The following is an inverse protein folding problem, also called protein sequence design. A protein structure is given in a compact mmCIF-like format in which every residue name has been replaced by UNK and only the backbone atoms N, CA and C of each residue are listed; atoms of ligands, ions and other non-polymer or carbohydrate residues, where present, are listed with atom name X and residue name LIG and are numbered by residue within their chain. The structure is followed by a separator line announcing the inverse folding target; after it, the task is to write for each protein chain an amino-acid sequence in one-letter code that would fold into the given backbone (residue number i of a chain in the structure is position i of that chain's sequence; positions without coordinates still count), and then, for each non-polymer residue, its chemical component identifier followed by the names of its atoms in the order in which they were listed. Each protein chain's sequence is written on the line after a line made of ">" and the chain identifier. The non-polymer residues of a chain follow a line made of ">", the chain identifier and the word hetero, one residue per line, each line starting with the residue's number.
data_IF_600660595616
#
_entry.id   IF_600660595616
#
_cell.length_a   1.000
_cell.length_b   1.000
_cell.length_c   1.000
_cell.angle_alpha   90.00
_cell.angle_beta   90.00
_cell.angle_gamma   90.00
#
_symmetry.space_group_name_H-M   'P 1'
#
loop_
_entity.id
_entity.type
_entity.pdbx_description
1 polymer ?
#
# COMPACT_ATOMS: atom_id res chain seq x y z
N UNK A 1 -12.72 -7.98 19.47
CA UNK A 1 -13.97 -8.51 20.47
C UNK A 1 -14.77 -7.27 20.78
N UNK A 2 -14.89 -6.62 21.26
CA UNK A 2 -15.34 -4.94 21.77
C UNK A 2 -15.94 -4.71 20.60
N UNK A 3 -15.60 -3.96 19.67
CA UNK A 3 -16.25 -3.52 18.23
C UNK A 3 -17.02 -4.34 17.65
N UNK A 4 -17.01 -5.75 17.50
CA UNK A 4 -17.93 -6.87 16.87
C UNK A 4 -19.30 -6.66 17.95
N UNK A 5 -19.43 -6.61 19.31
CA UNK A 5 -20.17 -6.70 20.20
C UNK A 5 -21.14 -4.72 19.95
N UNK A 6 -20.77 -4.39 19.67
CA UNK A 6 -20.84 -2.97 19.62
C UNK A 6 -21.58 -2.55 18.57
N UNK A 7 -21.04 -3.35 17.28
CA UNK A 7 -22.04 -3.56 15.95
C UNK A 7 -23.25 -4.57 15.85
N UNK A 8 -23.17 -5.29 16.38
CA UNK A 8 -24.07 -6.25 17.29
C UNK A 8 -25.41 -5.67 18.05
N UNK A 9 -24.48 -5.34 18.68
CA UNK A 9 -25.61 -4.45 19.61
C UNK A 9 -26.28 -3.33 19.14
N UNK A 10 -25.71 -1.92 18.01
CA UNK A 10 -25.89 -1.45 17.40
C UNK A 10 -27.12 -1.85 16.35
N UNK A 11 -27.20 -2.77 15.72
CA UNK A 11 -27.91 -3.52 14.46
C UNK A 11 -29.07 -3.90 15.08
N UNK A 12 -28.73 -4.64 16.27
CA UNK A 12 -30.30 -5.30 17.26
C UNK A 12 -30.54 -4.20 17.80
N UNK A 13 -29.84 -3.02 18.73
CA UNK A 13 -31.31 -1.83 18.99
C UNK A 13 -31.53 -1.10 18.03
N UNK A 14 -31.07 -0.88 17.10
CA UNK A 14 -32.20 -0.16 16.12
C UNK A 14 -32.72 -0.87 15.53
N UNK A 15 -32.55 -2.33 14.95
CA UNK A 15 -33.67 -3.03 15.00
C UNK A 15 -35.23 -3.08 16.04
N UNK A 16 -34.58 -3.25 16.92
CA UNK A 16 -35.65 -3.02 18.14
C UNK A 16 -36.32 -1.36 18.26
N UNK A 17 -36.25 -0.19 18.01
CA UNK A 17 -36.40 0.96 18.17
C UNK A 17 -36.85 1.57 17.02
N UNK A 18 -37.54 0.51 15.86
CA UNK A 18 -38.66 0.53 14.74
C UNK A 18 -39.09 0.05 15.30
N UNK A 19 -39.52 -1.36 15.85
CA UNK A 19 -40.55 -1.83 16.55
C UNK A 19 -41.53 -1.46 17.85
N UNK A 20 -41.36 -0.66 18.54
CA UNK A 20 -41.62 -0.56 19.65
C UNK A 20 -41.77 1.35 19.69
N UNK A 21 -43.14 1.67 19.65
CA UNK A 21 -43.31 2.99 20.64
C UNK A 21 -42.52 4.36 20.45
N UNK A 22 -43.20 5.28 19.94
CA UNK A 22 -42.67 6.80 19.79
C UNK A 22 -42.03 6.69 20.97
N UNK A 23 -40.80 7.36 20.68
CA UNK A 23 -39.33 7.64 22.19
C UNK A 23 -40.29 9.27 22.70
N UNK A 24 -40.27 9.01 23.99
CA UNK A 24 -40.39 10.24 24.94
C UNK A 24 -38.85 11.07 24.45
N UNK A 25 -39.67 12.71 24.19
CA UNK A 25 -38.59 13.17 23.94
C UNK A 25 -37.10 13.43 25.03
N UNK A 26 -37.40 13.22 26.23
CA UNK A 26 -36.56 13.03 27.28
C UNK A 26 -35.42 11.42 26.80
N UNK A 27 -35.92 10.44 25.84
CA UNK A 27 -35.40 9.39 25.75
C UNK A 27 -34.64 9.86 24.34
N UNK A 28 -35.11 10.46 23.38
CA UNK A 28 -34.70 10.69 22.29
C UNK A 28 -33.21 11.87 23.29
N UNK A 29 -33.36 12.71 24.12
CA UNK A 29 -32.02 13.47 24.29
C UNK A 29 -30.75 12.75 24.80
N UNK A 30 -31.24 11.47 25.89
CA UNK A 30 -30.32 10.90 26.71
C UNK A 30 -29.81 9.72 24.95
N UNK A 31 -30.77 9.57 23.91
CA UNK A 31 -30.01 9.12 23.10
C UNK A 31 -28.72 9.98 22.70
N UNK A 32 -29.15 11.26 21.79
CA UNK A 32 -27.98 11.75 21.69
C UNK A 32 -26.89 12.45 22.51
N UNK A 33 -27.23 12.40 23.55
CA UNK A 33 -26.26 12.84 24.73
C UNK A 33 -24.80 11.18 24.63
N UNK A 34 -25.32 9.99 24.90
CA UNK A 34 -24.82 9.54 24.51
C UNK A 34 -24.11 8.75 23.91
N UNK A 35 -24.60 9.29 22.20
CA UNK A 35 -23.73 8.79 20.92
C UNK A 35 -22.89 10.32 20.71
N UNK A 36 -22.87 11.14 21.07
CA UNK A 36 -21.92 12.41 21.55
C UNK A 36 -20.73 11.60 22.27
N UNK A 37 -21.21 11.32 23.40
CA UNK A 37 -19.91 10.48 24.23
C UNK A 37 -19.43 9.82 23.52
N UNK A 38 -20.27 8.58 23.22
CA UNK A 38 -19.08 7.30 22.37
C UNK A 38 -18.81 7.85 21.25
N UNK A 39 -19.42 8.87 20.55
CA UNK A 39 -18.07 9.72 19.15
C UNK A 39 -17.36 10.24 19.62
N UNK A 40 -17.12 11.12 21.21
CA UNK A 40 -15.93 11.24 21.72
C UNK A 40 -14.49 10.27 22.41
N UNK A 41 -15.02 9.69 22.48
CA UNK A 41 -14.51 8.19 22.81
C UNK A 41 -14.22 7.46 21.96
N UNK A 42 -14.83 7.13 21.29
CA UNK A 42 -14.29 6.87 19.96
C UNK A 42 -12.77 7.70 19.70
N UNK A 43 -12.74 8.58 19.36
CA UNK A 43 -11.79 10.26 18.81
C UNK A 43 -10.93 10.19 19.41
N UNK A 44 -10.50 10.06 21.12
CA UNK A 44 -9.69 9.86 21.68
C UNK A 44 -9.19 8.38 21.91
N UNK A 45 -9.87 7.38 21.35
CA UNK A 45 -9.33 5.78 21.30
C UNK A 45 -8.34 6.03 20.11
N UNK A 46 -8.92 6.36 18.73
CA UNK A 46 -8.55 6.53 17.68
C UNK A 46 -7.15 7.03 17.94
N UNK A 47 -6.89 8.15 18.41
CA UNK A 47 -6.20 9.11 19.12
C UNK A 47 -4.79 8.70 19.68
N UNK A 48 -4.97 7.70 20.70
CA UNK A 48 -4.39 7.00 21.58
C UNK A 48 -3.50 5.54 20.55
N UNK A 49 -4.50 5.13 19.98
CA UNK A 49 -4.14 3.69 18.94
C UNK A 49 -2.92 4.58 17.90
N UNK A 50 -3.48 5.75 17.33
CA UNK A 50 -2.06 6.35 16.19
C UNK A 50 -1.32 6.53 17.21
N UNK A 51 -1.08 7.38 18.36
CA UNK A 51 0.15 7.82 18.92
C UNK A 51 0.83 6.54 19.18
N UNK A 52 0.21 5.67 19.36
CA UNK A 52 1.14 4.13 19.72
C UNK A 52 1.57 3.28 18.98
N UNK A 53 0.89 3.18 17.50
CA UNK A 53 1.59 3.12 16.44
C UNK A 53 2.60 4.03 15.66
N UNK A 54 2.63 5.11 16.24
CA UNK A 54 3.80 6.05 15.94
C UNK A 54 5.03 5.67 17.09
N UNK A 55 4.57 5.15 18.11
CA UNK A 55 5.53 5.19 19.12
C UNK A 55 6.34 3.45 18.87
N UNK A 56 5.69 2.77 18.56
CA UNK A 56 5.93 1.10 18.22
C UNK A 56 6.87 1.64 16.94
N UNK A 57 6.52 2.26 15.70
CA UNK A 57 7.26 2.47 14.53
C UNK A 57 8.68 3.03 14.91
N UNK A 58 8.69 4.23 15.86
CA UNK A 58 9.83 5.02 16.43
C UNK A 58 10.71 3.68 17.32
N UNK A 59 9.80 2.64 18.27
CA UNK A 59 10.93 2.21 18.97
C UNK A 59 11.61 0.84 18.43
N UNK A 60 10.75 0.08 17.30
CA UNK A 60 10.63 -0.97 16.40
C UNK A 60 11.98 -0.76 15.24
N UNK A 61 12.11 1.09 14.78
CA UNK A 61 12.30 1.39 13.89
C UNK A 61 12.66 1.01 12.87
N UNK A 62 13.76 1.33 11.77
CA UNK A 62 13.61 0.77 10.24
C UNK A 62 14.65 -0.64 10.57
N UNK A 63 14.13 -1.86 11.26
CA UNK A 63 14.61 -2.49 11.58
C UNK A 63 15.05 -3.38 10.05
N UNK A 64 14.47 -2.81 8.84
CA UNK A 64 14.95 -3.25 7.41
C UNK A 64 15.72 -2.37 6.87
N UNK A 65 16.55 -2.06 7.46
CA UNK A 65 17.58 -0.79 7.17
C UNK A 65 18.68 -1.70 7.00
N UNK A 66 19.69 -2.42 7.70
CA UNK A 66 20.14 -3.27 7.55
C UNK A 66 20.30 -4.26 6.04
N UNK A 67 19.05 -4.85 6.08
CA UNK A 67 18.91 -5.77 5.02
C UNK A 67 19.10 -4.99 3.40
N UNK A 68 17.95 -3.75 3.31
CA UNK A 68 18.07 -2.80 2.61
C UNK A 68 19.70 -2.39 1.93
N UNK A 69 20.37 -1.83 3.28
CA UNK A 69 21.78 -1.50 3.25
C UNK A 69 22.73 -2.79 3.23
N UNK A 70 22.55 -3.80 2.99
CA UNK A 70 23.16 -4.86 2.85
C UNK A 70 22.66 -5.50 1.38
N UNK A 71 21.43 -5.41 1.16
CA UNK A 71 21.51 -5.61 -0.23
C UNK A 71 21.81 -4.42 -1.34
N UNK A 72 21.64 -3.40 -1.30
CA UNK A 72 22.05 -2.26 -1.76
C UNK A 72 23.59 -2.01 -1.90
N UNK A 73 24.43 -2.45 -1.30
CA UNK A 73 25.80 -2.64 -1.27
C UNK A 73 25.92 -3.65 -2.15
N UNK A 74 26.01 -5.12 -1.33
CA UNK A 74 25.83 -6.01 -2.76
C UNK A 74 25.58 -5.76 -3.89
N UNK A 75 24.24 -5.12 -4.51
CA UNK A 75 24.02 -4.66 -6.05
C UNK A 75 24.89 -3.60 -6.50
N UNK A 76 25.68 -2.36 -5.79
CA UNK A 76 26.49 -1.69 -5.70
C UNK A 76 27.86 -2.59 -6.21
N UNK A 77 28.02 -3.51 -5.58
CA UNK A 77 29.10 -4.51 -5.97
C UNK A 77 29.29 -4.99 -7.17
N UNK A 78 28.00 -5.58 -7.47
CA UNK A 78 27.79 -6.39 -8.49
C UNK A 78 27.86 -5.63 -9.63
N UNK A 79 26.62 -4.87 -9.74
CA UNK A 79 26.76 -3.53 -10.65
C UNK A 79 27.64 -2.42 -10.83
N UNK A 80 28.93 -2.86 -10.41
CA UNK A 80 29.93 -1.98 -10.45
C UNK A 80 30.44 -1.91 -12.05
N UNK A 81 30.39 -1.49 -12.61
CA UNK A 81 31.27 -1.52 -13.95
C UNK A 81 32.44 -0.59 -13.82
N UNK A 82 33.65 -1.49 -13.65
CA UNK A 82 34.94 -0.73 -13.99
C UNK A 82 35.95 -0.91 -14.70
N UNK A 83 35.52 -1.57 -15.77
CA UNK A 83 35.85 -1.38 -17.01
C UNK A 83 35.41 -2.30 -18.77
N UNK A 84 35.50 -1.69 -19.72
CA UNK A 84 34.73 -2.20 -20.55
C UNK A 84 35.33 -2.50 -21.90
N UNK A 85 35.41 -3.33 -22.85
CA UNK A 85 35.84 -3.36 -23.96
C UNK A 85 35.32 -2.84 -25.25
N UNK A 86 36.23 -1.96 -26.05
CA UNK A 86 35.23 -1.35 -27.07
C UNK A 86 36.55 -1.43 -28.03
N UNK A 87 35.96 -2.31 -29.29
CA UNK A 87 37.27 -2.43 -30.36
C UNK A 87 38.39 -3.06 -30.09
N UNK A 88 38.07 -4.15 -28.58
CA UNK A 88 39.06 -5.18 -28.44
C UNK A 88 40.16 -4.68 -27.36
N UNK A 89 40.05 -2.82 -27.31
CA UNK A 89 40.91 -2.32 -26.32
C UNK A 89 40.16 -2.47 -25.07
N UNK A 90 40.53 -2.20 -23.84
CA UNK A 90 40.08 -2.19 -22.88
C UNK A 90 40.08 -0.77 -22.68
N UNK A 91 39.12 -0.34 -21.66
CA UNK A 91 38.54 0.88 -21.54
C UNK A 91 37.94 1.20 -19.78
N UNK A 92 39.10 2.18 -19.35
CA UNK A 92 38.95 2.17 -18.19
C UNK A 92 38.71 3.35 -17.61
N UNK A 93 37.90 3.90 -16.44
CA UNK A 93 37.91 5.32 -15.49
C UNK A 93 36.34 5.55 -16.11
N UNK A 94 36.22 6.01 -15.01
CA UNK A 94 34.82 6.10 -14.99
C UNK A 94 34.24 7.46 -16.26
N UNK A 95 35.07 8.25 -16.72
CA UNK A 95 34.51 9.34 -17.63
C UNK A 95 34.76 7.93 -18.84
N UNK A 96 35.40 7.60 -19.18
CA UNK A 96 35.78 7.17 -20.42
C UNK A 96 34.74 5.82 -20.99
N UNK A 97 34.54 5.17 -19.23
CA UNK A 97 33.62 3.95 -19.46
C UNK A 97 32.43 4.87 -19.87
N UNK A 98 31.68 5.87 -19.02
CA UNK A 98 30.38 6.87 -18.95
C UNK A 98 30.21 7.02 -20.80
N UNK A 99 31.43 7.66 -21.18
CA UNK A 99 31.59 7.93 -22.67
C UNK A 99 31.14 6.91 -23.61
N UNK A 100 32.49 5.96 -23.28
CA UNK A 100 31.90 4.72 -24.18
C UNK A 100 30.98 4.30 -24.56
N UNK A 101 29.73 4.23 -23.12
CA UNK A 101 28.34 3.82 -22.90
C UNK A 101 27.31 4.44 -23.62
N UNK A 102 27.67 5.73 -23.51
CA UNK A 102 27.08 6.61 -24.26
C UNK A 102 26.68 6.78 -25.43
N UNK A 103 28.17 6.53 -26.15
CA UNK A 103 28.55 6.61 -27.94
C UNK A 103 27.93 5.20 -28.20
N UNK A 104 28.19 4.21 -27.59
CA UNK A 104 27.75 2.80 -27.82
C UNK A 104 25.81 3.11 -28.43
N UNK A 105 25.22 3.76 -27.14
CA UNK A 105 23.86 3.49 -27.60
C UNK A 105 23.38 4.95 -28.13
N UNK A 106 24.13 6.13 -28.31
CA UNK A 106 23.75 7.10 -29.03
C UNK A 106 23.69 6.52 -30.44
N UNK A 107 24.98 5.73 -30.69
CA UNK A 107 24.43 5.21 -32.17
C UNK A 107 23.86 4.61 -32.57
N UNK A 108 23.53 3.70 -31.76
CA UNK A 108 22.06 2.31 -31.54
C UNK A 108 20.96 2.87 -31.78
N UNK A 109 20.72 4.01 -30.66
CA UNK A 109 19.16 4.35 -30.70
C UNK A 109 19.43 5.62 -32.28
N UNK A 110 20.33 6.08 -32.31
CA UNK A 110 20.00 7.04 -33.47
C UNK A 110 19.85 5.89 -35.38
N UNK A 111 20.59 4.77 -35.09
CA UNK A 111 20.14 4.06 -36.14
C UNK A 111 18.86 3.40 -36.24
N UNK A 112 17.89 4.02 -36.72
CA UNK A 112 16.16 3.94 -36.65
C UNK A 112 16.02 3.12 -38.09
N UNK A 113 17.28 2.80 -38.50
CA UNK A 113 16.87 2.21 -39.68
C UNK A 113 16.32 0.67 -39.57
N UNK A 114 16.08 0.47 -38.12
CA UNK A 114 15.53 -0.18 -37.47
C UNK A 114 14.56 -0.20 -37.49
N UNK A 115 13.48 -0.60 -38.89
CA UNK A 115 12.26 -0.37 -38.74
C UNK A 115 11.59 -1.18 -37.70
N UNK A 116 11.09 -0.46 -36.21
CA UNK A 116 10.64 -1.29 -35.48
C UNK A 116 9.25 -1.70 -36.00
N UNK A 117 9.47 -2.94 -36.00
CA UNK A 117 8.36 -4.14 -36.89
C UNK A 117 7.56 -4.02 -35.56
N UNK A 118 7.03 -2.73 -35.48
CA UNK A 118 5.88 -2.60 -34.72
C UNK A 118 5.39 -3.93 -34.12
N UNK A 119 5.50 -4.25 -33.13
CA UNK A 119 5.20 -6.20 -32.29
C UNK A 119 4.13 -6.27 -32.30
N UNK A 120 3.42 -6.68 -34.06
CA UNK A 120 2.40 -7.17 -34.12
C UNK A 120 2.40 -8.98 -34.01
N UNK A 121 3.41 -9.34 -33.07
CA UNK A 121 3.60 -10.50 -33.04
C UNK A 121 3.49 -11.07 -32.01
N UNK A 122 3.22 -10.07 -30.63
CA UNK A 122 2.88 -10.48 -29.11
C UNK A 122 1.18 -10.47 -29.56
N UNK A 123 0.77 -11.87 -28.90
CA UNK A 123 -0.49 -11.90 -28.37
C UNK A 123 -0.72 -11.43 -27.11
N UNK A 124 -1.36 -10.17 -26.93
CA UNK A 124 -1.18 -9.82 -25.18
C UNK A 124 -2.45 -10.56 -25.12
N UNK A 125 -2.47 -11.42 -23.74
CA UNK A 125 -3.35 -11.82 -23.08
C UNK A 125 -5.06 -10.53 -22.98
N UNK A 126 -5.97 -10.61 -24.06
CA UNK A 126 -6.93 -9.39 -23.92
C UNK A 126 -7.72 -9.96 -22.74
N UNK A 127 -8.27 -8.81 -21.72
CA UNK A 127 -9.06 -9.20 -20.99
C UNK A 127 -10.59 -9.85 -21.26
N UNK A 128 -11.35 -10.53 -21.37
CA UNK A 128 -12.88 -10.99 -21.70
C UNK A 128 -13.75 -10.29 -20.70
N UNK A 129 -14.39 -10.20 -21.54
CA UNK A 129 -15.97 -8.91 -20.96
C UNK A 129 -16.00 -8.47 -19.52
N UNK A 130 -15.94 -10.36 -19.04
CA UNK A 130 -16.17 -10.29 -17.29
C UNK A 130 -15.22 -10.31 -16.74
N UNK A 131 -14.53 -10.29 -17.03
CA UNK A 131 -12.80 -9.82 -16.37
C UNK A 131 -12.87 -8.05 -16.68
N UNK A 132 -13.23 -7.81 -17.51
CA UNK A 132 -13.63 -6.35 -17.46
C UNK A 132 -14.20 -6.02 -16.51
N UNK A 133 -15.76 -6.08 -17.06
CA UNK A 133 -16.41 -6.04 -15.95
C UNK A 133 -16.27 -6.33 -14.50
N UNK A 134 -15.83 -6.87 -14.01
CA UNK A 134 -15.13 -7.67 -12.41
C UNK A 134 -13.90 -6.43 -12.28
N UNK A 135 -13.18 -5.85 -13.33
CA UNK A 135 -11.82 -4.85 -12.49
C UNK A 135 -12.93 -3.77 -12.34
N UNK A 136 -13.74 -2.94 -13.05
CA UNK A 136 -14.59 -1.90 -12.57
C UNK A 136 -15.93 -2.19 -11.73
N UNK A 137 -16.09 -2.85 -10.90
CA UNK A 137 -17.06 -3.18 -9.92
C UNK A 137 -16.52 -2.51 -8.48
N UNK A 138 -17.66 -1.92 -8.42
CA UNK A 138 -17.65 -1.51 -7.08
C UNK A 138 -16.96 -2.68 -5.76
N UNK A 139 -15.95 -2.27 -4.91
CA UNK A 139 -15.66 -3.07 -3.56
C UNK A 139 -16.88 -3.12 -2.99
N UNK A 140 -16.93 -4.77 -2.70
CA UNK A 140 -17.95 -4.75 -1.06
C UNK A 140 -16.87 -4.97 0.14
N UNK A 141 -17.66 -4.78 0.99
CA UNK A 141 -16.83 -4.84 2.54
C UNK A 141 -16.25 -6.00 2.70
N UNK A 142 -16.54 -6.85 2.01
CA UNK A 142 -16.11 -8.16 2.58
C UNK A 142 -14.74 -8.46 2.12
N UNK A 143 -14.65 -7.75 0.49
CA UNK A 143 -13.40 -7.92 -0.12
C UNK A 143 -12.50 -6.53 0.31
N UNK A 144 -13.05 -5.71 0.63
CA UNK A 144 -11.63 -4.76 1.73
C UNK A 144 -11.56 -5.54 2.98
N UNK A 145 -12.19 -6.29 3.90
CA UNK A 145 -12.05 -6.81 4.72
C UNK A 145 -10.64 -7.87 4.47
N UNK A 146 -11.58 -9.11 3.42
CA UNK A 146 -10.37 -10.26 3.08
C UNK A 146 -8.73 -9.46 2.71
N UNK A 147 -8.95 -7.80 1.72
CA UNK A 147 -7.71 -7.76 1.94
C UNK A 147 -6.83 -7.57 2.56
N UNK A 148 -7.81 -6.28 3.55
CA UNK A 148 -6.61 -6.41 4.59
C UNK A 148 -5.91 -6.93 5.32
N UNK A 149 -6.60 -8.44 5.36
CA UNK A 149 -6.43 -9.33 6.40
C UNK A 149 -5.25 -10.28 5.67
N UNK A 150 -5.40 -10.00 4.43
CA UNK A 150 -4.07 -10.63 3.57
C UNK A 150 -3.00 -10.25 3.66
N UNK A 151 -2.94 -8.59 3.82
CA UNK A 151 -1.82 -8.09 4.09
C UNK A 151 -0.67 -8.29 4.99
N UNK A 152 0.91 -8.51 5.33
CA UNK A 152 1.36 -8.55 5.80
C UNK A 152 1.05 -7.08 7.23
N UNK A 153 0.70 -7.18 8.33
CA UNK A 153 0.51 -6.51 9.89
C UNK A 153 1.67 -5.84 9.98
N UNK A 154 3.09 -6.14 9.33
CA UNK A 154 4.47 -5.68 10.19
C UNK A 154 4.43 -4.63 8.31
N UNK A 155 3.81 -4.48 7.33
CA UNK A 155 4.50 -3.57 6.20
C UNK A 155 4.71 -2.25 6.86
N UNK A 156 5.81 -1.98 5.76
CA UNK A 156 6.06 -0.33 5.84
C UNK A 156 5.01 0.30 6.29
N UNK A 157 4.40 1.37 7.40
CA UNK A 157 3.80 2.52 7.22
C UNK A 157 3.30 3.31 5.82
N UNK A 158 2.33 3.96 5.85
CA UNK A 158 2.34 4.96 4.25
C UNK A 158 2.71 6.41 5.61
N UNK A 159 2.66 7.28 4.83
CA UNK A 159 3.25 8.48 5.10
C UNK A 159 2.48 8.81 6.28
N UNK A 160 1.26 8.38 6.43
CA UNK A 160 0.00 8.85 7.82
C UNK A 160 0.78 7.73 9.21
N UNK A 161 1.78 6.59 9.16
CA UNK A 161 2.31 6.08 9.74
C UNK A 161 1.54 4.79 10.14
N UNK A 162 0.72 4.31 9.76
CA UNK A 162 -0.44 3.34 10.07
C UNK A 162 0.36 2.51 9.59
N UNK A 163 0.07 0.90 10.03
CA UNK A 163 0.41 -0.15 9.47
C UNK A 163 -0.86 -0.87 9.48
N UNK A 164 -0.66 -1.95 8.41
CA UNK A 164 -1.91 -3.09 8.45
C UNK A 164 -2.17 -3.93 9.74
N UNK A 165 -1.60 -4.08 10.95
CA UNK A 165 -1.57 -4.77 12.23
C UNK A 165 -2.47 -3.60 12.89
N UNK A 166 -1.91 -2.46 12.80
CA UNK A 166 -3.19 -1.48 13.36
C UNK A 166 -4.62 -1.92 13.32
N UNK A 167 -4.75 -1.58 11.66
CA UNK A 167 -6.39 -1.74 11.06
C UNK A 167 -6.80 -2.80 11.45
N UNK A 168 -6.05 -4.13 11.48
CA UNK A 168 -6.59 -5.57 12.20
C UNK A 168 -6.86 -5.88 13.71
N UNK A 169 -6.65 -4.52 14.29
CA UNK A 169 -6.42 -4.69 15.79
C UNK A 169 -7.64 -3.72 16.23
N UNK A 170 -8.22 -2.78 15.44
CA UNK A 170 -9.29 -1.81 15.57
C UNK A 170 -10.41 -2.86 15.48
#
# INVERSE_FOLDING_TARGET
>A
MITLALREWHQSHTHNLQETSSLGDEEVEKLYCLYAELYSLSRINTSICWQRSCLNWLSEGDANFKYFHGTMSRWRRVNAITSIYVGGVQVEGVCNVTEAIFSHFAYHFKDLNMSCSRATKFNFHTLNYWEGAALIRPFCLEEVEAAVWDCDSFNCPSPDGVNFGFIKDL
#
